data_IF_434722248099
#
_entry.id   IF_434722248099
#
_cell.length_a   1.000
_cell.length_b   1.000
_cell.length_c   1.000
_cell.angle_alpha   90.00
_cell.angle_beta   90.00
_cell.angle_gamma   90.00
#
_symmetry.space_group_name_H-M   'P 1'
#
loop_
_entity.id
_entity.type
_entity.pdbx_description
1 polymer ?
#
# COMPACT_ATOMS: atom_id res chain seq x y z
N UNK A 1 -49.76 48.16 33.49
CA UNK A 1 -49.64 47.33 32.62
C UNK A 1 -48.20 47.10 32.29
N UNK A 2 -47.54 45.72 32.74
CA UNK A 2 -46.24 45.12 32.34
C UNK A 2 -46.38 44.27 31.11
N UNK A 3 -46.01 44.49 29.74
CA UNK A 3 -45.89 43.11 28.96
C UNK A 3 -44.65 42.64 28.84
N UNK A 4 -44.90 41.12 29.07
CA UNK A 4 -43.70 40.28 29.67
C UNK A 4 -43.20 40.10 28.06
N UNK A 5 -42.36 39.83 27.34
CA UNK A 5 -42.03 39.41 26.19
C UNK A 5 -41.15 38.09 26.59
N UNK A 6 -42.06 37.04 26.01
CA UNK A 6 -40.95 35.72 26.26
C UNK A 6 -39.98 35.89 24.84
N UNK A 7 -38.48 35.37 25.76
CA UNK A 7 -37.50 35.37 24.60
C UNK A 7 -36.96 33.66 24.69
N UNK A 8 -37.25 33.57 23.19
CA UNK A 8 -37.25 32.12 22.57
C UNK A 8 -36.10 31.56 22.68
N UNK A 9 -35.20 30.89 23.35
CA UNK A 9 -34.02 30.15 23.05
C UNK A 9 -33.78 29.24 22.20
N UNK A 10 -33.29 29.26 21.16
CA UNK A 10 -32.91 29.08 19.68
C UNK A 10 -31.48 27.70 20.53
N UNK A 11 -31.94 27.02 20.79
CA UNK A 11 -30.98 25.44 20.87
C UNK A 11 -30.40 25.25 19.73
N UNK A 12 -28.85 25.70 18.84
CA UNK A 12 -28.50 24.90 17.56
C UNK A 12 -27.61 23.90 18.06
N UNK A 13 -28.69 22.78 17.88
CA UNK A 13 -28.23 21.38 17.80
C UNK A 13 -26.93 21.51 16.82
N UNK A 14 -25.81 22.03 17.04
CA UNK A 14 -24.55 21.26 16.25
C UNK A 14 -24.49 19.91 16.25
N UNK A 15 -24.80 19.42 15.12
CA UNK A 15 -24.77 18.04 14.49
C UNK A 15 -23.01 18.18 14.46
N UNK A 16 -22.55 16.76 15.19
CA UNK A 16 -22.00 16.30 15.31
C UNK A 16 -21.58 15.62 13.54
N UNK A 17 -20.83 16.85 12.71
CA UNK A 17 -20.73 15.65 11.14
C UNK A 17 -19.95 14.63 11.63
N UNK A 18 -21.13 13.76 10.52
CA UNK A 18 -21.03 11.78 10.99
C UNK A 18 -19.65 11.58 10.25
N UNK A 19 -18.37 12.01 10.65
CA UNK A 19 -16.93 11.53 9.45
C UNK A 19 -17.19 10.39 9.50
N UNK A 20 -17.38 9.94 8.15
CA UNK A 20 -18.06 8.81 7.30
C UNK A 20 -16.38 7.84 7.64
N UNK A 21 -16.01 6.62 7.79
CA UNK A 21 -15.59 5.57 8.05
C UNK A 21 -14.56 6.03 7.31
N UNK A 22 -13.05 5.85 7.10
CA UNK A 22 -12.34 5.89 5.98
C UNK A 22 -11.27 4.38 6.30
N UNK A 23 -11.04 4.21 4.83
CA UNK A 23 -10.14 3.26 4.93
C UNK A 23 -8.70 3.00 4.15
N UNK A 24 -7.68 2.80 4.69
CA UNK A 24 -6.09 3.15 4.01
C UNK A 24 -6.14 2.12 2.71
N UNK A 25 -6.19 1.48 1.78
CA UNK A 25 -6.35 0.71 1.00
C UNK A 25 -4.75 0.71 0.20
N UNK A 26 -4.14 -0.59 -0.24
CA UNK A 26 -3.33 -0.79 -0.98
C UNK A 26 -4.64 -1.71 -2.30
N UNK A 27 -4.14 -1.35 -3.58
CA UNK A 27 -4.44 -2.29 -4.87
C UNK A 27 -3.29 -2.66 -5.42
N UNK A 28 -2.67 -4.22 -5.20
CA UNK A 28 -2.19 -4.61 -5.18
C UNK A 28 -1.71 -5.72 -6.17
N UNK A 29 -0.10 -5.96 -6.72
CA UNK A 29 -0.19 -7.10 -7.12
C UNK A 29 0.70 -8.59 -6.56
N UNK A 30 0.52 -9.55 -6.53
CA UNK A 30 0.75 -10.50 -5.96
C UNK A 30 1.82 -10.91 -6.70
N UNK A 31 3.47 -11.48 -6.20
CA UNK A 31 4.12 -11.92 -7.37
C UNK A 31 4.14 -13.30 -7.77
N UNK A 32 4.92 -14.02 -8.20
CA UNK A 32 4.90 -15.57 -8.61
C UNK A 32 5.79 -16.05 -7.33
N UNK A 33 5.86 -17.66 -7.26
CA UNK A 33 6.76 -18.27 -6.39
C UNK A 33 8.40 -17.56 -6.81
N UNK A 34 8.34 -17.05 -8.17
CA UNK A 34 10.21 -16.57 -8.31
C UNK A 34 10.30 -15.27 -7.38
N UNK A 35 9.96 -14.96 -7.59
CA UNK A 35 9.80 -13.19 -6.64
C UNK A 35 9.82 -13.84 -5.21
N UNK A 36 8.61 -14.24 -4.40
CA UNK A 36 8.27 -15.01 -3.30
C UNK A 36 9.66 -15.13 -2.96
N UNK A 37 10.09 -16.21 -3.25
CA UNK A 37 11.49 -17.23 -2.58
C UNK A 37 12.60 -15.82 -2.57
N UNK A 38 12.47 -15.32 -3.46
CA UNK A 38 13.58 -14.17 -3.33
C UNK A 38 13.68 -13.17 -1.95
N UNK A 39 12.48 -13.09 -1.96
CA UNK A 39 11.89 -12.18 -1.40
C UNK A 39 11.91 -12.65 0.18
N UNK A 40 11.87 -13.69 0.32
CA UNK A 40 12.11 -14.65 1.28
C UNK A 40 13.36 -14.58 1.92
N UNK A 41 14.27 -15.44 0.86
CA UNK A 41 15.78 -15.23 1.40
C UNK A 41 16.26 -14.47 1.97
N UNK A 42 16.28 -13.22 0.88
CA UNK A 42 16.77 -11.83 1.47
C UNK A 42 15.78 -10.91 3.27
N UNK A 43 14.76 -11.45 3.87
CA UNK A 43 13.87 -11.21 4.66
C UNK A 43 14.88 -11.93 5.78
N UNK A 44 14.82 -12.99 5.57
CA UNK A 44 15.75 -14.02 6.48
C UNK A 44 17.01 -13.67 6.72
N UNK A 45 17.63 -12.97 5.56
CA UNK A 45 19.24 -12.81 5.84
C UNK A 45 19.13 -11.03 6.57
N UNK A 46 17.95 -10.32 6.21
CA UNK A 46 17.62 -9.16 7.39
C UNK A 46 17.36 -9.31 8.55
N UNK A 47 16.60 -10.08 8.83
CA UNK A 47 16.38 -10.79 10.00
C UNK A 47 17.14 -11.08 11.09
N UNK A 48 18.50 -11.57 10.62
CA UNK A 48 19.50 -12.29 10.67
C UNK A 48 20.46 -11.16 11.66
N UNK A 49 20.13 -9.75 11.07
CA UNK A 49 21.47 -8.87 11.13
C UNK A 49 20.41 -7.95 12.19
N UNK A 50 18.84 -7.70 11.81
CA UNK A 50 17.71 -7.09 12.36
C UNK A 50 16.57 -7.81 13.18
N UNK A 51 16.92 -8.58 14.49
CA UNK A 51 15.61 -9.49 14.46
C UNK A 51 14.55 -8.58 15.09
N UNK A 52 14.70 -7.41 15.39
CA UNK A 52 13.52 -6.73 15.50
C UNK A 52 12.77 -6.21 14.45
N UNK A 53 13.28 -6.88 13.26
CA UNK A 53 12.04 -6.09 11.56
C UNK A 53 11.19 -7.26 11.92
N UNK A 54 10.18 -7.44 10.52
CA UNK A 54 9.07 -8.18 10.41
C UNK A 54 9.25 -9.00 9.79
N UNK A 55 8.70 -10.38 10.25
CA UNK A 55 8.76 -11.47 9.32
C UNK A 55 8.07 -11.43 8.26
N UNK A 56 8.26 -11.95 6.62
CA UNK A 56 7.01 -12.04 5.64
C UNK A 56 6.27 -12.77 5.96
N UNK A 57 4.98 -12.60 6.45
CA UNK A 57 3.73 -13.56 7.21
C UNK A 57 2.54 -13.29 6.57
N UNK A 58 1.34 -13.68 7.07
CA UNK A 58 -0.22 -13.10 6.74
C UNK A 58 -0.11 -11.43 6.91
N UNK A 59 0.46 -10.76 7.44
CA UNK A 59 0.43 -9.27 7.54
C UNK A 59 1.71 -8.94 7.55
N UNK A 60 2.55 -9.12 6.75
CA UNK A 60 3.35 -9.02 5.80
C UNK A 60 3.23 -9.44 4.71
N UNK A 61 2.83 -9.34 3.56
CA UNK A 61 2.64 -10.12 2.19
C UNK A 61 3.18 -9.44 1.45
N UNK A 62 4.62 -10.00 0.66
CA UNK A 62 5.39 -9.81 -0.47
C UNK A 62 4.33 -9.52 -1.79
N UNK A 63 4.43 -8.18 -1.65
CA UNK A 63 3.73 -7.60 -3.11
C UNK A 63 4.43 -6.26 -3.85
N UNK A 64 3.47 -6.41 -4.83
CA UNK A 64 4.10 -4.44 -5.99
C UNK A 64 2.38 -4.13 -5.50
N UNK A 65 2.98 -2.72 -4.70
CA UNK A 65 1.69 -1.51 -4.73
C UNK A 65 1.54 -1.12 -5.82
N UNK A 66 0.24 -0.91 -6.40
CA UNK A 66 0.35 -0.48 -7.84
C UNK A 66 -0.50 0.93 -7.56
N UNK A 67 -1.65 1.32 -6.22
CA UNK A 67 -1.85 2.25 -5.53
C UNK A 67 -2.33 2.22 -4.42
N UNK A 68 -1.47 3.16 -3.75
CA UNK A 68 -2.29 3.70 -2.21
C UNK A 68 -3.49 4.36 -1.81
N UNK A 69 -4.62 4.61 -1.74
CA UNK A 69 -5.48 5.68 -1.50
C UNK A 69 -6.51 5.51 0.00
N UNK A 70 -6.97 6.40 0.47
CA UNK A 70 -7.76 6.38 1.59
C UNK A 70 -9.46 6.51 0.51
N UNK A 71 -10.07 5.64 0.75
CA UNK A 71 -11.30 5.27 0.26
C UNK A 71 -12.39 5.57 1.86
N UNK A 72 -13.51 5.99 1.23
CA UNK A 72 -14.80 5.85 2.59
C UNK A 72 -14.79 3.92 2.52
N UNK A 73 -15.12 3.60 3.55
CA UNK A 73 -15.20 2.33 3.69
C UNK A 73 -16.70 2.35 3.70
N UNK A 74 -17.83 2.86 3.50
CA UNK A 74 -18.58 2.37 2.90
C UNK A 74 -18.92 2.17 0.91
N UNK A 75 -17.47 2.30 0.83
CA UNK A 75 -17.38 2.28 -0.89
C UNK A 75 -16.81 1.12 -1.66
N UNK A 76 -16.11 0.27 -0.13
CA UNK A 76 -15.63 -0.36 -0.55
C UNK A 76 -15.78 -1.57 -1.55
N UNK A 77 -16.75 -1.91 -1.63
CA UNK A 77 -17.18 -2.56 -2.68
C UNK A 77 -17.73 -2.20 -4.25
N UNK A 78 -18.02 -0.80 -4.21
CA UNK A 78 -17.55 -0.10 -5.25
C UNK A 78 -15.95 -0.17 -6.02
N UNK A 79 -14.97 -0.06 -5.07
CA UNK A 79 -13.72 0.54 -4.90
C UNK A 79 -13.48 -1.16 -5.57
N UNK A 80 -13.78 -2.81 -5.37
CA UNK A 80 -13.79 -3.82 -5.52
C UNK A 80 -14.06 -3.89 -7.66
N UNK A 81 -15.43 -3.41 -7.40
CA UNK A 81 -16.28 -3.58 -8.43
C UNK A 81 -15.14 -3.15 -9.62
N UNK A 82 -14.82 -1.68 -9.62
CA UNK A 82 -14.23 -0.80 -10.38
C UNK A 82 -12.85 -1.22 -10.53
N UNK A 83 -11.97 -2.09 -9.18
CA UNK A 83 -10.53 -2.35 -9.67
C UNK A 83 -10.84 -4.00 -10.32
N UNK A 84 -12.01 -4.72 -10.38
CA UNK A 84 -12.15 -5.56 -10.88
C UNK A 84 -12.35 -5.67 -12.51
N UNK A 85 -13.19 -4.69 -12.70
CA UNK A 85 -13.29 -4.05 -14.57
C UNK A 85 -11.07 -3.85 -14.91
N UNK A 86 -11.00 -3.03 -14.13
CA UNK A 86 -9.67 -2.64 -15.06
C UNK A 86 -8.90 -4.19 -14.70
N UNK A 87 -8.43 -4.89 -13.87
CA UNK A 87 -8.13 -6.01 -13.73
C UNK A 87 -8.25 -6.95 -14.92
N UNK A 88 -9.43 -7.09 -15.31
CA UNK A 88 -10.56 -8.37 -16.30
C UNK A 88 -9.86 -7.76 -17.58
N UNK A 89 -9.81 -6.50 -17.96
CA UNK A 89 -9.51 -5.98 -19.37
C UNK A 89 -8.06 -6.01 -19.41
N UNK A 90 -7.31 -5.97 -18.47
CA UNK A 90 -5.87 -6.15 -18.62
C UNK A 90 -5.50 -7.32 -18.35
N UNK A 91 -4.29 -7.48 -19.40
CA UNK A 91 -3.76 -8.92 -19.43
C UNK A 91 -2.62 -8.93 -18.40
N UNK A 92 -3.29 -8.96 -17.43
CA UNK A 92 -1.80 -9.12 -16.19
C UNK A 92 -1.35 -10.38 -15.64
N UNK A 93 -2.16 -11.67 -16.25
CA UNK A 93 -0.92 -12.98 -16.43
C UNK A 93 0.18 -12.75 -17.39
N UNK A 94 -0.13 -11.86 -18.73
CA UNK A 94 0.96 -11.97 -19.16
C UNK A 94 2.27 -10.63 -18.80
N UNK A 95 2.32 -9.80 -18.13
CA UNK A 95 3.10 -9.40 -17.86
C UNK A 95 4.06 -10.25 -17.44
N UNK A 96 5.65 -9.62 -17.75
CA UNK A 96 7.10 -10.18 -17.35
C UNK A 96 7.56 -8.48 -16.73
N UNK A 97 7.89 -9.00 -15.29
CA UNK A 97 9.13 -8.52 -14.78
C UNK A 97 10.18 -8.40 -14.65
N UNK A 98 11.48 -7.78 -14.91
CA UNK A 98 12.14 -7.47 -14.61
C UNK A 98 12.96 -6.82 -12.98
N UNK A 99 12.69 -7.97 -11.77
CA UNK A 99 13.71 -7.26 -11.02
C UNK A 99 15.42 -7.30 -11.43
N UNK A 100 15.62 -5.41 -10.99
CA UNK A 100 17.21 -5.61 -11.53
C UNK A 100 17.85 -4.93 -10.64
N UNK A 101 17.71 -4.45 -8.69
CA UNK A 101 18.28 -4.06 -7.90
C UNK A 101 17.89 -4.23 -6.63
N UNK A 102 18.76 -3.88 -5.34
CA UNK A 102 17.91 -3.67 -4.17
C UNK A 102 17.77 -2.03 -4.23
N UNK A 103 16.90 -2.01 -3.23
CA UNK A 103 17.01 -0.02 -2.70
C UNK A 103 16.55 -0.79 -1.36
N UNK A 104 16.11 0.81 -0.59
CA UNK A 104 15.77 0.73 0.57
C UNK A 104 15.20 2.60 0.63
N UNK A 105 14.21 2.74 1.45
CA UNK A 105 13.75 3.74 2.36
C UNK A 105 14.00 4.02 3.12
N UNK A 106 14.81 5.08 3.65
CA UNK A 106 15.50 5.58 4.65
C UNK A 106 14.54 6.33 6.05
N UNK A 107 14.73 5.57 7.43
CA UNK A 107 13.50 6.08 8.15
C UNK A 107 14.85 5.94 9.18
N UNK A 108 15.27 7.36 9.98
CA UNK A 108 16.19 7.33 11.23
C UNK A 108 17.71 6.55 11.01
N UNK A 109 17.38 5.22 11.59
CA UNK A 109 18.66 4.35 11.65
C UNK A 109 18.95 3.15 10.54
N UNK A 110 17.44 3.26 10.59
CA UNK A 110 16.76 2.15 9.60
C UNK A 110 16.53 2.32 8.37
N UNK A 111 16.04 1.39 7.52
CA UNK A 111 15.42 1.27 6.22
C UNK A 111 14.77 0.13 5.91
N UNK A 112 13.51 0.64 4.94
CA UNK A 112 12.53 -0.62 4.67
C UNK A 112 12.98 -0.85 3.19
N UNK A 113 13.33 -2.13 3.30
CA UNK A 113 14.56 -2.99 2.13
C UNK A 113 13.24 -3.57 0.73
N UNK A 114 13.71 -3.69 -0.02
CA UNK A 114 13.44 -3.99 -1.08
C UNK A 114 13.49 -4.38 -2.55
N UNK A 115 13.10 -5.29 -3.37
CA UNK A 115 13.58 -5.45 -4.36
C UNK A 115 13.00 -4.98 -5.46
N UNK A 116 13.41 -4.03 -6.59
CA UNK A 116 12.90 -3.09 -7.56
C UNK A 116 12.46 -3.76 -8.61
N UNK A 117 11.14 -3.65 -9.12
CA UNK A 117 11.40 -4.26 -11.28
C UNK A 117 11.36 -3.65 -12.16
N UNK A 118 11.55 -3.21 -13.33
CA UNK A 118 11.03 -2.34 -14.25
C UNK A 118 10.25 -2.25 -14.35
N UNK A 119 9.72 -0.90 -14.46
CA UNK A 119 8.29 -0.20 -14.99
C UNK A 119 8.33 -0.13 -16.36
N UNK A 120 7.19 -1.15 -16.31
CA UNK A 120 6.95 -1.38 -18.15
C UNK A 120 5.66 -0.95 -18.37
N UNK A 121 5.42 -0.51 -19.54
CA UNK A 121 4.12 -0.05 -20.08
C UNK A 121 2.75 -0.45 -19.92
N UNK A 122 3.04 -1.84 -19.82
CA UNK A 122 1.30 -2.03 -19.14
C UNK A 122 1.33 -2.01 -17.85
N UNK A 123 2.54 -1.88 -16.73
CA UNK A 123 2.17 -1.91 -15.71
C UNK A 123 2.17 -0.31 -15.23
N UNK A 124 2.42 0.17 -16.16
CA UNK A 124 1.66 1.87 -16.16
C UNK A 124 1.00 2.17 -16.76
N UNK A 125 -0.07 2.01 -17.79
CA UNK A 125 -1.34 1.50 -17.98
C UNK A 125 -2.23 1.11 -16.91
N UNK A 126 -2.13 0.13 -16.02
CA UNK A 126 -2.73 -0.40 -15.07
C UNK A 126 -2.97 0.54 -13.97
N UNK A 127 -1.57 1.04 -13.80
CA UNK A 127 -1.57 1.80 -12.72
C UNK A 127 -2.54 2.95 -12.84
N UNK A 128 -2.19 3.89 -14.44
CA UNK A 128 -3.10 4.80 -14.35
C UNK A 128 -4.73 4.67 -14.65
N UNK A 129 -5.06 3.34 -14.96
CA UNK A 129 -6.29 3.02 -15.53
C UNK A 129 -6.81 2.84 -13.79
N UNK A 130 -6.23 2.33 -13.33
CA UNK A 130 -7.13 1.64 -11.38
C UNK A 130 -7.10 3.40 -10.70
N UNK A 131 -6.38 3.96 -11.13
CA UNK A 131 -6.11 5.87 -10.35
C UNK A 131 -7.70 6.04 -10.55
N UNK A 132 -7.65 5.97 -12.01
CA UNK A 132 -9.11 6.35 -12.71
C UNK A 132 -10.51 6.54 -12.19
N UNK A 133 -10.55 4.60 -12.33
CA UNK A 133 -11.58 3.94 -11.94
C UNK A 133 -11.81 4.02 -10.58
N UNK A 134 -10.98 4.17 -9.89
CA UNK A 134 -11.84 3.76 -8.24
C UNK A 134 -11.17 5.76 -7.78
N UNK A 135 -10.93 6.50 -8.05
CA UNK A 135 -11.26 8.20 -7.85
C UNK A 135 -12.37 8.64 -7.42
N UNK A 136 -13.69 8.20 -7.99
CA UNK A 136 -14.86 8.62 -7.54
C UNK A 136 -15.36 8.06 -5.92
N UNK A 137 -14.42 7.23 -5.64
CA UNK A 137 -14.29 6.57 -4.11
C UNK A 137 -13.21 7.09 -2.49
N UNK A 138 -12.48 7.79 -3.26
CA UNK A 138 -11.75 8.14 -2.36
C UNK A 138 -12.10 8.97 -1.60
N UNK A 139 -11.09 9.28 -0.63
CA UNK A 139 -11.01 11.00 -0.02
C UNK A 139 -9.65 11.22 -0.04
N UNK A 140 -8.94 12.49 0.01
CA UNK A 140 -7.83 12.94 0.05
C UNK A 140 -6.99 12.65 1.08
N UNK A 141 -7.47 12.23 2.58
CA UNK A 141 -7.08 12.45 4.23
C UNK A 141 -7.40 11.20 4.39
N UNK A 142 -6.83 10.81 5.61
CA UNK A 142 -7.11 9.63 6.51
C UNK A 142 -6.41 9.90 7.87
N UNK A 143 -6.55 9.12 9.29
CA UNK A 143 -6.16 9.10 9.98
C UNK A 143 -5.51 7.79 10.29
N UNK A 144 -5.06 7.44 11.51
CA UNK A 144 -3.76 6.48 11.99
C UNK A 144 -5.14 5.16 11.80
N UNK A 145 -6.78 5.63 12.18
CA UNK A 145 -7.80 4.41 12.72
C UNK A 145 -8.14 3.94 11.16
N UNK A 146 -7.71 4.74 9.98
CA UNK A 146 -7.92 4.06 8.45
C UNK A 146 -7.12 2.79 8.16
N UNK A 147 -5.65 2.08 9.49
CA UNK A 147 -5.24 1.61 9.59
C UNK A 147 -5.31 0.14 10.02
N UNK A 148 -4.60 -1.01 9.90
CA UNK A 148 -4.27 -2.10 10.70
C UNK A 148 -3.32 -1.48 11.36
N UNK A 149 -3.90 -1.93 12.97
CA UNK A 149 -2.58 -1.86 13.86
C UNK A 149 -2.99 -3.60 14.36
N UNK A 150 -1.32 -4.28 14.98
CA UNK A 150 -0.94 -5.41 15.77
C UNK A 150 -0.43 -4.85 16.56
N UNK A 151 -0.35 -6.27 17.56
CA UNK A 151 0.53 -6.29 18.81
C UNK A 151 1.64 -5.27 18.85
N UNK A 152 2.58 -6.24 17.38
CA UNK A 152 3.80 -5.77 17.22
C UNK A 152 3.74 -4.38 16.14
N UNK A 153 3.13 -4.29 15.61
CA UNK A 153 2.94 -2.91 14.96
C UNK A 153 1.75 -1.76 15.46
N UNK A 154 1.72 -1.25 16.94
CA UNK A 154 0.91 -0.68 17.29
C UNK A 154 0.27 0.45 17.01
N UNK A 155 1.36 1.23 16.18
CA UNK A 155 1.45 2.66 16.08
C UNK A 155 1.35 2.71 14.67
N UNK A 156 0.81 3.78 13.85
CA UNK A 156 0.63 4.28 12.31
C UNK A 156 1.88 5.38 12.81
N UNK A 157 2.75 5.19 11.81
CA UNK A 157 4.40 6.51 11.16
C UNK A 157 2.92 7.49 10.62
N UNK A 158 3.26 8.68 11.56
CA UNK A 158 2.54 10.20 10.74
C UNK A 158 3.11 10.15 9.30
N UNK A 159 4.03 9.67 8.56
CA UNK A 159 5.33 10.03 7.59
C UNK A 159 3.93 8.80 6.46
N UNK A 160 3.75 7.73 6.72
CA UNK A 160 3.03 6.92 6.22
C UNK A 160 1.51 7.56 5.99
N UNK A 161 1.00 7.59 6.91
CA UNK A 161 -0.50 8.69 6.67
C UNK A 161 -0.49 9.79 6.03
N UNK A 162 0.71 10.26 5.78
CA UNK A 162 0.51 11.45 4.63
C UNK A 162 1.03 11.17 3.57
N UNK A 163 1.92 9.68 3.55
CA UNK A 163 2.26 9.23 2.16
C UNK A 163 1.27 8.68 1.40
N UNK A 164 0.02 8.14 1.54
CA UNK A 164 -1.06 7.79 1.20
C UNK A 164 -1.77 8.82 1.07
N UNK A 165 -1.74 9.79 1.22
CA UNK A 165 -2.90 10.94 0.92
C UNK A 165 -1.86 12.06 -0.53
N UNK A 166 -0.15 11.09 0.03
CA UNK A 166 0.16 12.15 -1.47
C UNK A 166 1.15 11.04 -2.52
N UNK A 167 0.04 9.67 -2.45
CA UNK A 167 0.63 8.73 -3.29
C UNK A 167 0.50 8.65 -4.77
N UNK A 168 -0.54 9.07 -5.61
CA UNK A 168 -0.48 9.55 -6.60
C UNK A 168 0.32 10.65 -7.46
N UNK A 169 0.26 11.68 -6.87
CA UNK A 169 1.53 12.49 -7.50
C UNK A 169 2.76 12.62 -6.97
N UNK A 170 3.26 11.64 -6.06
CA UNK A 170 4.67 11.08 -5.59
C UNK A 170 5.09 9.77 -6.05
N UNK A 171 3.78 8.93 -6.48
CA UNK A 171 4.50 7.52 -7.03
C UNK A 171 3.72 6.70 -8.17
N UNK A 172 3.23 7.51 -8.72
CA UNK A 172 2.77 7.20 -10.25
C UNK A 172 3.42 7.94 -11.61
N UNK A 173 2.95 7.10 -12.37
CA UNK A 173 3.14 7.57 -13.91
C UNK A 173 5.46 7.64 -13.86
N UNK A 174 5.53 8.57 -13.99
CA UNK A 174 7.01 8.74 -14.17
C UNK A 174 7.64 8.69 -13.04
N UNK A 175 7.34 8.81 -11.92
CA UNK A 175 7.37 8.61 -10.68
C UNK A 175 7.72 7.19 -10.11
N UNK A 176 6.39 6.48 -10.58
CA UNK A 176 6.17 5.00 -10.52
C UNK A 176 7.34 4.18 -9.87
N UNK A 177 7.85 3.24 -8.98
CA UNK A 177 8.90 2.58 -8.40
C UNK A 177 8.59 0.98 -7.84
N UNK A 178 8.10 0.36 -8.85
CA UNK A 178 7.33 -0.81 -8.25
C UNK A 178 8.55 -1.65 -8.16
N UNK A 179 7.75 -2.15 -6.81
CA UNK A 179 9.08 -2.59 -6.21
C UNK A 179 8.33 -3.94 -4.78
N UNK A 180 8.82 -4.76 -4.55
CA UNK A 180 8.59 -6.19 -3.54
C UNK A 180 9.25 -5.35 -2.07
N UNK A 181 8.93 -5.26 -1.13
CA UNK A 181 9.44 -4.76 0.42
C UNK A 181 9.79 -6.52 0.91
N UNK A 182 10.79 -6.13 0.90
CA UNK A 182 11.46 -7.37 1.76
C UNK A 182 11.60 -7.37 3.18
N UNK A 183 11.86 -6.51 4.34
CA UNK A 183 12.40 -6.29 5.68
C UNK A 183 12.40 -4.99 5.87
N UNK A 184 12.98 -4.78 7.01
CA UNK A 184 13.93 -3.52 7.59
C UNK A 184 15.09 -4.00 7.82
N UNK A 185 16.16 -3.37 7.98
CA UNK A 185 17.46 -3.08 8.43
C UNK A 185 18.34 -2.12 8.75
N UNK A 186 19.67 -1.88 9.92
CA UNK A 186 20.32 -0.42 10.10
C UNK A 186 20.50 -0.42 8.61
N UNK A 187 20.61 0.99 8.52
CA UNK A 187 21.14 1.63 7.22
C UNK A 187 22.35 1.10 6.76
N UNK A 188 23.09 1.15 7.84
CA UNK A 188 24.46 0.92 7.27
C UNK A 188 24.57 -0.73 6.58
N UNK A 189 24.17 -1.49 7.12
CA UNK A 189 24.35 -2.65 6.21
C UNK A 189 23.26 -2.95 5.05
N UNK A 190 21.89 -2.59 5.17
CA UNK A 190 21.67 -1.87 3.76
C UNK A 190 22.62 -1.18 2.58
N UNK A 191 23.59 0.00 3.10
CA UNK A 191 24.08 0.39 2.13
C UNK A 191 25.19 -0.67 1.65
N UNK A 192 25.68 -1.59 2.88
CA UNK A 192 27.00 -2.44 1.96
C UNK A 192 26.07 -3.62 1.29
N UNK A 193 24.67 -3.78 1.90
CA UNK A 193 24.07 -4.61 0.46
C UNK A 193 23.43 -3.83 -0.51
N UNK A 194 23.18 -2.69 -1.20
CA UNK A 194 23.48 -2.09 -2.41
C UNK A 194 24.76 -1.99 -3.01
N UNK A 195 25.32 -1.52 -2.20
CA UNK A 195 27.20 -1.84 -2.83
C UNK A 195 27.48 -3.52 -4.01
N UNK A 196 26.42 -4.39 -3.54
CA UNK A 196 26.66 -5.73 -4.11
C UNK A 196 25.96 -6.18 -5.27
N UNK A 197 27.06 -6.95 -6.25
CA UNK A 197 26.31 -6.94 -7.38
C UNK A 197 24.59 -7.76 -7.62
N UNK A 198 23.73 -7.28 -7.84
CA UNK A 198 22.48 -7.89 -8.07
C UNK A 198 22.00 -8.78 -9.22
N UNK A 199 21.69 -9.80 -9.13
CA UNK A 199 21.53 -11.07 -10.30
C UNK A 199 20.22 -10.73 -10.78
N UNK A 200 19.82 -10.14 -11.87
CA UNK A 200 18.48 -9.71 -12.56
C UNK A 200 17.89 -11.10 -12.98
N UNK A 201 16.87 -10.96 -12.36
CA UNK A 201 15.82 -12.06 -12.96
C UNK A 201 14.31 -11.61 -13.00
N UNK A 202 13.31 -12.72 -13.78
CA UNK A 202 12.00 -12.60 -14.77
C UNK A 202 11.11 -13.10 -13.80
N UNK A 203 10.20 -12.57 -13.61
CA UNK A 203 8.73 -12.80 -12.45
C UNK A 203 7.51 -12.46 -13.32
N UNK A 204 6.42 -12.73 -12.33
CA UNK A 204 5.17 -12.38 -13.02
C UNK A 204 4.18 -11.90 -12.28
N UNK A 205 2.94 -11.35 -11.80
CA UNK A 205 1.95 -11.24 -11.11
C UNK A 205 1.30 -12.41 -11.60
N UNK A 206 1.01 -12.93 -10.37
CA UNK A 206 0.31 -14.26 -10.36
C UNK A 206 -1.27 -14.44 -9.27
N UNK A 207 -1.62 -13.20 -8.93
CA UNK A 207 -2.75 -12.60 -8.40
C UNK A 207 -3.04 -10.84 -7.95
N UNK A 208 -4.17 -10.42 -7.73
CA UNK A 208 -3.96 -8.63 -7.62
C UNK A 208 -5.11 -9.16 -6.61
N UNK A 209 -4.79 -8.24 -5.46
CA UNK A 209 -5.70 -8.26 -4.55
C UNK A 209 -6.05 -6.17 -3.96
N UNK A 210 -6.66 -6.24 -2.73
CA UNK A 210 -7.35 -4.99 -2.18
C UNK A 210 -6.63 -5.45 -0.98
N UNK A 211 -5.99 -4.51 0.36
CA UNK A 211 -5.50 -4.96 1.28
C UNK A 211 -5.80 -3.40 2.00
N UNK A 212 -6.35 -3.77 3.16
CA UNK A 212 -5.94 -2.08 4.02
C UNK A 212 -4.65 -2.60 4.66
N UNK A 213 -4.16 -1.43 4.67
CA UNK A 213 -2.75 -1.04 5.44
C UNK A 213 -2.61 -1.41 6.47
N UNK A 214 -1.36 -1.98 6.99
CA UNK A 214 -0.46 -1.31 8.38
C UNK A 214 0.56 -0.84 8.53
N UNK A 215 1.26 -0.69 9.56
CA UNK A 215 2.68 0.15 9.11
C UNK A 215 3.70 -0.52 8.28
N UNK A 216 4.67 0.51 8.07
CA UNK A 216 5.47 0.62 7.35
C UNK A 216 4.74 0.32 5.56
N UNK A 217 3.25 0.79 5.34
CA UNK A 217 2.60 0.52 4.45
C UNK A 217 2.44 -1.34 3.66
N UNK A 218 2.50 -2.23 4.71
CA UNK A 218 2.41 -3.67 4.84
C UNK A 218 1.05 -4.01 4.31
N UNK A 219 1.06 -5.00 2.97
CA UNK A 219 -0.53 -5.56 3.11
C UNK A 219 -0.96 -6.59 4.13
N UNK A 220 -1.80 -5.58 5.48
CA UNK A 220 -1.65 -6.25 7.00
C UNK A 220 -3.19 -6.99 6.62
N UNK A 221 -4.55 -6.36 6.15
CA UNK A 221 -5.53 -7.29 6.19
C UNK A 221 -6.16 -7.14 4.57
N UNK A 222 -6.00 -8.53 4.09
CA UNK A 222 -6.46 -8.81 2.86
C UNK A 222 -8.51 -8.36 3.17
N UNK A 223 -9.08 -7.66 1.82
CA UNK A 223 -10.11 -7.50 1.85
C UNK A 223 -10.60 -7.82 0.55
N UNK A 224 -10.23 -8.05 -0.39
CA UNK A 224 -10.44 -8.39 -1.58
C UNK A 224 -9.64 -9.42 -2.33
N UNK A 225 -9.42 -10.49 -3.35
CA UNK A 225 -8.52 -10.77 -4.19
C UNK A 225 -9.26 -11.66 -5.48
N UNK A 226 -8.03 -11.27 -6.29
CA UNK A 226 -8.64 -11.79 -7.77
C UNK A 226 -7.06 -13.00 -8.31
N UNK A 227 -7.69 -14.85 -8.54
CA UNK A 227 -6.71 -15.15 -8.83
C UNK A 227 -6.79 -14.88 -10.20
N UNK A 228 -5.47 -14.26 -11.02
CA UNK A 228 -5.29 -14.24 -12.33
C UNK A 228 -5.00 -15.11 -13.09
N UNK A 229 -6.02 -16.13 -12.82
CA UNK A 229 -5.54 -17.39 -13.75
C UNK A 229 -5.69 -17.47 -15.36
N UNK A 230 -4.35 -18.31 -16.23
CA UNK A 230 -4.24 -17.99 -17.37
C UNK A 230 -5.51 -18.68 -18.39
#
# INVERSE_FOLDING_TARGET
MKILVPLLLLSSTAGAADTAAVTAIDILLQPDSTMLLRAEDNNARLLKVFPKGFALDATHRPHITVIQRYVRTADLDKVYAAANKVLAAANVNGIKLEAFKYYYIPSKDIGLAGIVARPIAELLKLQQDLIVAVTPFTVETGDSSAFVTTPDDPVIDPSLIQYVSTFVPKASGDNFNPHVTTGVAPREYLDRMLAKPFESFTFSPAGAAVYQLGQFGTAAKKLKEWDLKP
#
